data_IF_408405512930
#
_entry.id   IF_408405512930
#
_cell.length_a   1.000
_cell.length_b   1.000
_cell.length_c   1.000
_cell.angle_alpha   90.00
_cell.angle_beta   90.00
_cell.angle_gamma   90.00
#
_symmetry.space_group_name_H-M   'P 1'
#
loop_
_entity.id
_entity.type
_entity.pdbx_description
1 polymer ?
#
# COMPACT_ATOMS: atom_id res chain seq x y z
N UNK A 1 2.70 9.43 3.08
CA UNK A 1 3.98 9.18 3.04
C UNK A 1 4.57 8.79 1.21
N UNK A 2 3.99 7.95 1.06
CA UNK A 2 3.78 6.82 0.11
C UNK A 2 4.01 7.44 -1.45
N UNK A 3 2.76 8.63 -1.39
CA UNK A 3 2.72 9.71 -2.73
C UNK A 3 3.80 10.61 -2.48
N UNK A 4 4.04 11.05 -1.29
CA UNK A 4 5.13 11.78 -1.26
C UNK A 4 6.76 11.41 -2.13
N UNK A 5 6.97 10.16 -1.50
CA UNK A 5 8.12 9.25 -2.17
C UNK A 5 7.99 8.92 -3.50
N UNK A 6 6.74 8.59 -4.24
CA UNK A 6 6.20 8.24 -5.51
C UNK A 6 6.92 9.90 -6.34
N UNK A 7 5.87 10.78 -6.02
CA UNK A 7 6.27 12.05 -6.82
C UNK A 7 7.71 12.77 -6.56
N UNK A 8 8.60 12.42 -5.92
CA UNK A 8 10.17 12.94 -5.36
C UNK A 8 10.86 12.37 -6.22
N UNK A 9 10.57 11.20 -5.94
CA UNK A 9 12.08 10.40 -6.65
C UNK A 9 11.34 9.83 -8.52
N UNK A 10 10.26 10.30 -8.97
CA UNK A 10 10.06 10.09 -10.18
C UNK A 10 9.38 8.48 -10.44
N UNK A 11 9.01 8.01 -9.54
CA UNK A 11 8.80 6.43 -9.11
C UNK A 11 7.82 6.41 -10.32
N UNK A 12 8.14 5.42 -11.12
CA UNK A 12 7.72 4.94 -12.57
C UNK A 12 6.74 3.74 -11.98
N UNK A 13 6.98 2.81 -10.96
CA UNK A 13 6.64 1.44 -10.81
C UNK A 13 6.79 1.57 -9.52
N UNK A 14 5.94 -0.18 -8.68
CA UNK A 14 6.50 0.16 -7.37
C UNK A 14 6.75 -1.38 -7.11
N UNK A 15 7.43 -2.02 -6.32
CA UNK A 15 7.63 -3.40 -5.93
C UNK A 15 6.68 -3.02 -4.56
N UNK A 16 5.85 -4.35 -3.94
CA UNK A 16 5.27 -4.25 -2.74
C UNK A 16 6.30 -5.82 -2.37
N UNK A 17 6.84 -5.56 -0.78
CA UNK A 17 7.01 -6.55 -0.43
C UNK A 17 6.53 -7.00 1.11
N UNK A 18 6.95 -8.09 0.85
CA UNK A 18 5.84 -8.69 2.90
C UNK A 18 4.60 -8.59 2.69
N UNK A 19 3.82 -9.09 1.57
CA UNK A 19 2.55 -8.51 1.51
C UNK A 19 1.87 -10.06 2.19
N UNK A 20 2.71 -10.71 2.48
CA UNK A 20 2.20 -12.11 3.09
C UNK A 20 2.00 -11.81 4.68
N UNK A 21 2.60 -10.82 5.13
CA UNK A 21 2.39 -10.22 6.43
C UNK A 21 1.55 -9.98 6.94
N UNK A 22 0.36 -9.03 5.49
CA UNK A 22 -0.70 -9.04 6.12
C UNK A 22 -1.82 -9.69 6.35
N UNK A 23 -1.43 -11.31 5.79
CA UNK A 23 -2.82 -11.97 5.48
C UNK A 23 -3.49 -12.74 6.94
N UNK A 24 -2.53 -12.47 7.78
CA UNK A 24 -3.87 -12.72 8.55
C UNK A 24 -4.25 -12.17 9.54
N UNK A 25 -4.61 -10.51 9.23
CA UNK A 25 -5.41 -9.54 9.26
C UNK A 25 -6.83 -9.68 8.88
N UNK A 26 -7.95 -9.04 9.72
CA UNK A 26 -9.29 -9.31 9.52
C UNK A 26 -9.50 -7.63 8.64
N UNK A 27 -8.50 -6.41 9.08
CA UNK A 27 -8.70 -5.47 8.21
C UNK A 27 -7.97 -4.74 8.16
N UNK A 28 -7.30 -3.88 7.38
CA UNK A 28 -6.23 -3.55 6.83
C UNK A 28 -6.53 -1.87 7.05
N UNK A 29 -5.67 -1.18 7.86
CA UNK A 29 -5.61 0.29 7.61
C UNK A 29 -4.75 1.21 7.42
N UNK A 30 -5.35 1.92 6.09
CA UNK A 30 -4.34 2.31 5.04
C UNK A 30 -4.68 4.16 5.37
N UNK A 31 -3.24 5.01 5.81
CA UNK A 31 -3.12 5.69 6.10
C UNK A 31 -3.20 6.69 4.57
N UNK A 32 -4.68 7.53 4.44
CA UNK A 32 -5.08 8.41 3.23
C UNK A 32 -4.68 9.69 3.63
N UNK A 33 -4.59 10.03 4.43
CA UNK A 33 -4.36 11.61 5.03
C UNK A 33 -3.90 11.97 6.60
N UNK A 34 -3.97 13.42 6.78
CA UNK A 34 -3.35 13.73 8.02
C UNK A 34 -4.25 14.61 8.51
N UNK A 35 -4.99 14.96 9.85
CA UNK A 35 -5.69 16.12 10.36
C UNK A 35 -5.01 16.58 10.99
N UNK A 36 -4.93 17.84 11.40
CA UNK A 36 -4.24 18.47 12.13
C UNK A 36 -4.81 18.88 13.62
N UNK A 37 -4.26 19.67 14.56
CA UNK A 37 -5.02 19.97 15.99
C UNK A 37 -5.71 21.01 15.60
N UNK A 38 -5.79 21.62 14.86
CA UNK A 38 -6.13 23.16 14.86
C UNK A 38 -7.57 22.86 13.15
N UNK A 39 -7.68 21.09 13.05
CA UNK A 39 -8.86 20.63 11.97
C UNK A 39 -7.94 20.58 10.63
N UNK A 40 -7.22 21.38 10.08
CA UNK A 40 -6.46 21.11 8.76
C UNK A 40 -6.54 20.20 8.14
N UNK A 41 -6.75 19.39 7.46
CA UNK A 41 -6.30 18.46 6.40
C UNK A 41 -5.35 18.94 5.71
N UNK A 42 -4.40 17.74 5.71
CA UNK A 42 -3.39 17.31 5.25
C UNK A 42 -3.25 16.31 4.01
N UNK A 43 -2.63 16.52 2.75
CA UNK A 43 -3.15 15.19 2.37
C UNK A 43 -1.87 14.56 1.41
N UNK A 44 -0.15 15.37 2.30
CA UNK A 44 0.96 15.15 2.17
C UNK A 44 1.11 15.56 3.44
N UNK A 45 2.69 14.73 3.89
CA UNK A 45 3.20 14.60 4.95
C UNK A 45 3.69 16.12 5.07
N UNK A 46 3.20 16.66 6.02
CA UNK A 46 3.76 18.23 6.35
C UNK A 46 5.13 18.30 6.59
N UNK A 47 5.72 19.53 6.21
CA UNK A 47 7.09 20.03 5.83
C UNK A 47 7.78 20.19 7.27
N UNK A 48 6.54 20.29 7.68
CA UNK A 48 7.62 21.10 9.40
C UNK A 48 7.66 19.83 10.63
N UNK A 49 8.80 19.86 10.79
CA UNK A 49 8.68 18.35 12.16
C UNK A 49 7.67 18.94 13.21
N UNK A 50 7.81 20.26 13.63
CA UNK A 50 6.73 21.01 14.78
C UNK A 50 5.20 20.40 14.66
N UNK A 51 4.59 20.20 13.07
CA UNK A 51 3.23 20.32 12.54
C UNK A 51 3.16 18.32 12.82
N UNK A 52 4.81 17.80 12.02
CA UNK A 52 4.22 16.56 12.18
C UNK A 52 3.66 15.73 13.42
N UNK A 53 4.18 16.68 14.59
CA UNK A 53 4.00 15.86 16.15
C UNK A 53 2.50 15.93 16.32
N UNK A 54 1.90 16.64 15.76
CA UNK A 54 0.40 16.89 16.06
C UNK A 54 -0.51 16.51 15.08
N UNK A 55 -0.42 16.08 14.00
CA UNK A 55 -1.17 15.16 13.02
C UNK A 55 -1.50 14.13 13.66
N UNK A 56 -2.88 13.86 13.50
CA UNK A 56 -3.44 12.63 13.61
C UNK A 56 -3.81 11.60 12.36
N UNK A 57 -3.23 10.49 12.07
CA UNK A 57 -3.09 9.77 10.57
C UNK A 57 -5.23 9.74 10.31
N UNK A 58 -5.73 9.96 9.14
CA UNK A 58 -6.81 9.49 8.88
C UNK A 58 -6.69 8.24 7.92
N UNK A 59 -7.38 7.03 8.28
CA UNK A 59 -7.52 5.91 7.94
C UNK A 59 -8.44 5.68 6.99
N UNK A 60 -8.53 4.87 5.88
CA UNK A 60 -9.30 3.80 5.38
C UNK A 60 -9.33 2.55 5.62
N UNK A 61 -10.38 1.59 5.72
CA UNK A 61 -10.31 1.03 6.20
C UNK A 61 -10.69 -0.25 5.26
N UNK A 62 -9.91 -1.43 4.87
CA UNK A 62 -10.25 -2.15 3.34
C UNK A 62 -9.88 -3.66 4.20
N UNK A 63 -10.99 -4.79 3.23
CA UNK A 63 -11.00 -6.09 4.17
C UNK A 63 -9.17 -6.57 4.30
N UNK A 64 -9.09 -7.33 5.11
CA UNK A 64 -7.84 -8.62 5.06
C UNK A 64 -8.80 -9.71 4.59
N UNK A 65 -7.67 -10.51 4.14
CA UNK A 65 -8.03 -11.95 3.22
C UNK A 65 -7.92 -13.16 4.35
N UNK A 66 -7.07 -13.23 5.23
CA UNK A 66 -7.13 -14.16 6.23
C UNK A 66 -6.50 -15.32 5.85
N UNK A 67 -5.99 -15.83 4.43
CA UNK A 67 -5.84 -16.74 3.50
C UNK A 67 -4.12 -17.15 3.45
N UNK A 68 -3.26 -18.02 3.77
CA UNK A 68 -1.87 -17.75 2.92
C UNK A 68 -1.91 -17.40 1.69
N UNK A 69 -0.62 -16.51 0.86
CA UNK A 69 -0.53 -16.81 0.19
C UNK A 69 0.88 -17.22 -0.32
N UNK A 70 1.45 -17.53 0.48
CA UNK A 70 3.32 -18.00 -0.24
C UNK A 70 2.95 -18.84 -1.26
N UNK A 71 2.13 -19.46 -1.68
CA UNK A 71 2.41 -20.18 -3.13
C UNK A 71 1.92 -20.07 -4.35
N UNK A 72 1.64 -18.56 -4.12
CA UNK A 72 0.90 -17.58 -4.91
C UNK A 72 1.96 -17.45 -6.39
N UNK A 73 2.08 -17.72 -7.92
CA UNK A 73 2.56 -17.55 -8.69
C UNK A 73 1.99 -16.78 -9.61
N UNK A 74 1.34 -16.68 -9.65
CA UNK A 74 0.04 -15.06 -10.91
C UNK A 74 -0.87 -14.00 -9.77
N UNK A 75 -0.52 -12.74 -9.99
CA UNK A 75 -2.13 -12.39 -9.68
C UNK A 75 -3.40 -13.12 -9.44
N UNK A 76 -4.07 -13.45 -10.25
CA UNK A 76 -5.06 -14.62 -10.14
C UNK A 76 -4.64 -15.72 -8.83
N UNK A 77 -3.88 -15.99 -8.62
CA UNK A 77 -4.12 -17.26 -7.42
C UNK A 77 -4.04 -15.88 -5.98
N UNK A 78 -4.18 -14.99 -5.75
CA UNK A 78 -4.32 -13.86 -4.78
C UNK A 78 -5.65 -13.78 -4.43
N UNK A 79 -5.99 -13.51 -3.16
CA UNK A 79 -7.58 -13.19 -2.71
C UNK A 79 -7.48 -12.44 -3.38
N UNK A 80 -9.11 -11.75 -3.55
CA UNK A 80 -9.86 -10.52 -4.37
C UNK A 80 -9.24 -9.50 -3.54
N UNK A 81 -9.55 -9.45 -1.61
CA UNK A 81 -9.01 -8.95 -1.06
C UNK A 81 -7.57 -8.04 -0.97
N UNK A 82 -6.36 -9.12 -1.15
CA UNK A 82 -5.38 -8.89 -1.50
C UNK A 82 -5.04 -8.22 -2.66
N UNK A 83 -5.40 -8.53 -3.73
CA UNK A 83 -5.61 -7.15 -5.58
C UNK A 83 -6.39 -6.21 -5.11
N UNK A 84 -7.46 -6.29 -4.28
CA UNK A 84 -8.40 -5.31 -3.99
C UNK A 84 -7.44 -4.01 -3.35
N UNK A 85 -6.07 -4.60 -2.53
CA UNK A 85 -5.38 -3.88 -1.60
C UNK A 85 -4.16 -3.28 -2.57
N UNK A 86 -3.90 -4.13 -3.41
CA UNK A 86 -2.63 -3.39 -4.35
C UNK A 86 -3.06 -2.56 -5.00
N UNK A 87 -4.49 -3.05 -5.88
CA UNK A 87 -4.66 -1.45 -6.32
C UNK A 87 -5.78 -0.30 -6.09
N UNK A 88 -5.57 -0.33 -4.64
CA UNK A 88 -5.72 0.77 -3.71
C UNK A 88 -4.55 1.04 -3.62
N UNK A 89 -3.21 0.73 -3.52
CA UNK A 89 -2.27 1.53 -3.65
C UNK A 89 -1.82 2.28 -5.25
N UNK A 90 -2.35 1.50 -5.96
CA UNK A 90 -1.69 1.98 -7.44
C UNK A 90 -2.58 2.89 -7.11
N UNK A 91 -4.10 3.05 -7.14
CA UNK A 91 -5.05 4.45 -7.39
C UNK A 91 -5.23 5.40 -6.70
N UNK A 92 -4.04 5.20 -5.30
CA UNK A 92 -4.08 6.16 -4.30
C UNK A 92 -2.47 7.25 -4.80
N UNK A 93 -1.62 6.13 -5.25
CA UNK A 93 -0.38 6.79 -5.50
C UNK A 93 0.01 7.28 -6.95
N UNK A 94 -1.16 6.19 -7.91
CA UNK A 94 -0.78 6.92 -9.28
C UNK A 94 0.28 6.51 -9.57
N UNK A 95 0.73 5.11 -9.61
CA UNK A 95 1.79 4.56 -9.97
C UNK A 95 1.89 2.99 -9.99
N UNK A 96 2.21 2.41 -11.19
CA UNK A 96 1.50 0.58 -11.15
C UNK A 96 2.55 0.13 -10.30
N UNK A 97 1.91 -1.09 -9.96
CA UNK A 97 2.55 -2.10 -9.02
C UNK A 97 2.81 -3.13 -9.97
N UNK A 98 4.52 -3.53 -9.97
CA UNK A 98 4.92 -4.54 -11.01
C UNK A 98 5.10 -5.37 -10.09
N UNK A 99 5.76 -5.87 -9.14
CA UNK A 99 5.91 -6.85 -8.55
C UNK A 99 4.98 -7.16 -6.49
N UNK A 100 4.91 -8.01 -6.59
CA UNK A 100 4.36 -8.37 -4.92
C UNK A 100 5.34 -9.23 -4.69
N UNK A 101 6.18 -8.84 -3.68
CA UNK A 101 6.02 -10.45 -2.55
C UNK A 101 5.68 -10.80 -1.85
N UNK A 102 5.56 -12.28 -1.50
CA UNK A 102 4.48 -13.11 -1.14
C UNK A 102 5.14 -14.39 0.12
N UNK A 103 6.27 -13.87 0.09
CA UNK A 103 7.12 -15.02 1.01
C UNK A 103 8.52 -14.48 1.35
N UNK A 104 9.29 -14.93 2.02
CA UNK A 104 10.67 -14.69 1.86
C UNK A 104 11.77 -15.26 0.92
N UNK A 105 11.22 -16.18 0.09
CA UNK A 105 12.27 -17.10 -0.46
C UNK A 105 12.14 -16.07 -2.20
N UNK A 106 12.95 -16.13 -2.88
CA UNK A 106 13.45 -15.12 -3.97
C UNK A 106 12.08 -16.01 -4.72
N UNK A 107 11.56 -16.60 -5.69
CA UNK A 107 10.86 -17.12 -6.40
C UNK A 107 9.20 -16.56 -5.67
N UNK A 108 9.46 -16.51 -4.54
CA UNK A 108 7.90 -15.98 -3.84
C UNK A 108 7.74 -14.46 -4.47
N UNK A 109 7.24 -14.04 -5.57
CA UNK A 109 7.40 -13.19 -5.94
C UNK A 109 5.94 -12.85 -7.24
N UNK A 110 5.08 -12.08 -7.11
CA UNK A 110 4.38 -12.51 -8.20
C UNK A 110 4.48 -10.88 -9.10
N UNK A 111 4.62 -11.23 -10.38
CA UNK A 111 4.72 -10.09 -11.35
C UNK A 111 3.41 -10.16 -12.04
N UNK A 112 3.15 -8.48 -11.38
CA UNK A 112 1.69 -8.18 -12.52
C UNK A 112 2.09 -7.39 -13.57
N UNK A 113 0.98 -7.64 -14.51
CA UNK A 113 1.27 -7.12 -16.01
C UNK A 113 1.03 -5.75 -15.82
N UNK A 114 1.28 -4.68 -16.90
CA UNK A 114 1.20 -3.65 -17.38
C UNK A 114 -0.38 -3.33 -17.80
N UNK A 115 -0.98 -3.11 -17.22
CA UNK A 115 -2.35 -2.25 -18.27
C UNK A 115 -1.85 -1.86 -19.52
N UNK A 116 -2.53 -1.91 -20.43
CA UNK A 116 -2.48 -1.41 -21.75
C UNK A 116 -3.37 0.00 -21.72
#
# INVERSE_FOLDING_TARGET
MLKHATRLNTCTELAITKLDVLSPLKELKVCVGYLGDDGTRYEHVPYHQSVMHKIKPIYETLPGWGTDIERAEKISDLPTEAKDYVQFIEDFTKVHVSFVSVGPSRDQLVVLPRGE
#
